data_IF_964353086543
#
_entry.id   IF_964353086543
#
_cell.length_a   1.000
_cell.length_b   1.000
_cell.length_c   1.000
_cell.angle_alpha   90.00
_cell.angle_beta   90.00
_cell.angle_gamma   90.00
#
_symmetry.space_group_name_H-M   'P 1'
#
loop_
_entity.id
_entity.type
_entity.pdbx_description
1 polymer ?
#
# COMPACT_ATOMS: atom_id res chain seq x y z
N UNK A 1 37.84 1.09 -12.74
CA UNK A 1 36.13 0.94 -13.18
C UNK A 1 35.56 -0.14 -13.01
N UNK A 2 34.58 -0.14 -12.09
CA UNK A 2 33.67 -1.19 -11.68
C UNK A 2 33.47 -1.87 -13.31
N UNK A 3 33.28 -3.11 -13.33
CA UNK A 3 33.00 -3.68 -14.76
C UNK A 3 31.75 -4.67 -14.42
N UNK A 4 30.82 -4.77 -15.22
CA UNK A 4 29.75 -5.98 -15.07
C UNK A 4 29.65 -7.56 -14.18
N UNK A 5 30.62 -7.90 -15.18
CA UNK A 5 31.16 -8.70 -14.19
C UNK A 5 31.48 -9.02 -13.33
N UNK A 6 32.50 -7.86 -12.34
CA UNK A 6 32.41 -7.99 -10.77
C UNK A 6 31.26 -7.57 -10.08
N UNK A 7 30.19 -6.86 -11.02
CA UNK A 7 28.98 -6.38 -10.18
C UNK A 7 28.10 -7.25 -10.40
N UNK A 8 27.84 -8.21 -11.36
CA UNK A 8 26.90 -9.31 -10.93
C UNK A 8 27.18 -9.88 -9.99
N UNK A 9 25.75 -10.47 -9.12
CA UNK A 9 25.77 -11.38 -8.63
C UNK A 9 24.80 -12.53 -9.05
N UNK A 10 25.90 -13.82 -9.03
CA UNK A 10 25.18 -15.10 -9.78
C UNK A 10 24.34 -15.55 -9.09
N UNK A 11 24.63 -15.54 -7.44
CA UNK A 11 23.86 -16.60 -6.56
C UNK A 11 21.97 -15.59 -6.55
N UNK A 12 21.85 -14.27 -6.41
CA UNK A 12 21.13 -13.06 -6.41
C UNK A 12 20.10 -13.19 -7.61
N UNK A 13 20.91 -13.75 -8.65
CA UNK A 13 20.36 -13.76 -9.90
C UNK A 13 19.88 -14.57 -10.48
N UNK A 14 20.01 -16.03 -9.93
CA UNK A 14 19.42 -17.08 -9.91
C UNK A 14 18.24 -17.01 -9.39
N UNK A 15 18.89 -16.87 -7.73
CA UNK A 15 17.24 -16.61 -6.85
C UNK A 15 15.90 -16.03 -7.42
N UNK A 16 16.54 -14.70 -8.13
CA UNK A 16 15.56 -14.20 -8.52
C UNK A 16 14.90 -14.02 -9.89
N UNK A 17 15.47 -15.02 -10.52
CA UNK A 17 15.27 -15.62 -12.05
C UNK A 17 14.83 -17.27 -12.46
N UNK A 18 14.10 -18.03 -11.59
CA UNK A 18 14.13 -19.65 -11.69
C UNK A 18 14.24 -19.97 -12.92
N UNK A 19 13.68 -19.81 -13.80
CA UNK A 19 13.29 -19.89 -15.42
C UNK A 19 15.31 -20.41 -15.34
N UNK A 20 15.90 -19.17 -15.50
CA UNK A 20 17.76 -19.44 -15.20
C UNK A 20 17.84 -20.60 -14.77
N UNK A 21 17.38 -21.09 -13.31
CA UNK A 21 17.89 -22.13 -12.79
C UNK A 21 17.64 -23.19 -13.45
N UNK A 22 16.30 -23.24 -14.03
CA UNK A 22 16.01 -24.54 -15.40
C UNK A 22 16.49 -24.37 -16.97
N UNK A 23 16.76 -23.51 -17.06
CA UNK A 23 17.50 -23.77 -18.13
C UNK A 23 18.81 -23.65 -17.87
N UNK A 24 20.02 -23.74 -17.16
CA UNK A 24 20.95 -24.51 -16.79
C UNK A 24 20.98 -25.28 -16.29
N UNK A 25 19.61 -26.45 -15.53
CA UNK A 25 19.91 -27.69 -15.28
C UNK A 25 19.53 -28.73 -16.91
N UNK A 26 18.79 -27.91 -17.90
CA UNK A 26 18.76 -28.66 -19.39
C UNK A 26 19.78 -27.97 -19.87
N UNK A 27 20.77 -27.72 -19.73
CA UNK A 27 21.92 -27.24 -20.47
C UNK A 27 21.87 -26.18 -21.74
N UNK A 28 20.53 -25.18 -21.78
CA UNK A 28 20.23 -24.44 -22.68
C UNK A 28 20.83 -22.98 -22.23
N UNK A 29 21.29 -22.87 -20.90
CA UNK A 29 22.37 -22.01 -20.57
C UNK A 29 23.20 -21.84 -20.37
N UNK A 30 24.21 -21.74 -20.68
CA UNK A 30 25.82 -21.82 -20.29
C UNK A 30 26.06 -21.49 -18.61
N UNK A 31 25.69 -19.83 -18.54
CA UNK A 31 25.73 -19.64 -16.99
C UNK A 31 25.13 -18.46 -16.84
N UNK A 32 25.04 -18.16 -15.40
CA UNK A 32 24.12 -17.24 -15.08
C UNK A 32 24.44 -15.71 -15.87
N UNK A 33 25.64 -15.30 -15.77
CA UNK A 33 26.07 -14.34 -16.31
C UNK A 33 25.90 -14.01 -17.84
N UNK A 34 26.54 -14.86 -18.68
CA UNK A 34 26.31 -15.00 -19.99
C UNK A 34 24.60 -15.13 -20.42
N UNK A 35 23.83 -15.46 -19.66
CA UNK A 35 22.20 -14.78 -19.97
C UNK A 35 21.47 -13.64 -19.21
N UNK A 36 22.55 -13.05 -18.53
CA UNK A 36 22.07 -11.64 -18.16
C UNK A 36 22.42 -10.87 -19.41
N UNK A 37 24.16 -11.49 -19.75
CA UNK A 37 24.85 -10.35 -20.87
C UNK A 37 23.67 -10.47 -21.89
N UNK A 38 23.30 -11.33 -22.20
CA UNK A 38 22.82 -11.62 -24.32
C UNK A 38 21.20 -11.54 -23.72
N UNK A 39 20.67 -11.91 -22.27
CA UNK A 39 19.17 -11.20 -22.32
C UNK A 39 18.51 -10.71 -21.49
N UNK A 40 19.30 -10.52 -19.75
CA UNK A 40 18.76 -10.12 -18.53
C UNK A 40 18.69 -9.19 -19.16
N UNK A 41 19.87 -7.96 -18.95
CA UNK A 41 20.24 -6.71 -19.25
C UNK A 41 19.01 -5.96 -19.65
N UNK A 42 18.36 -7.35 -21.09
CA UNK A 42 17.43 -6.13 -22.69
C UNK A 42 16.20 -6.05 -21.96
N UNK A 43 15.53 -7.65 -20.46
CA UNK A 43 14.32 -7.81 -19.78
C UNK A 43 14.77 -6.86 -18.83
N UNK A 44 15.17 -6.17 -18.85
CA UNK A 44 15.48 -5.20 -17.39
C UNK A 44 15.50 -5.85 -15.66
N UNK A 45 16.08 -7.11 -15.81
CA UNK A 45 16.42 -7.84 -14.85
C UNK A 45 17.44 -7.39 -14.03
N UNK A 46 17.97 -7.53 -12.79
CA UNK A 46 18.87 -7.16 -11.89
C UNK A 46 19.68 -7.67 -12.19
N UNK A 47 21.18 -7.49 -11.70
CA UNK A 47 22.42 -8.19 -11.97
C UNK A 47 22.69 -8.46 -10.60
N UNK A 48 22.31 -7.51 -9.17
CA UNK A 48 23.01 -7.44 -8.13
C UNK A 48 21.81 -7.01 -7.18
N UNK A 49 21.91 -7.21 -6.09
CA UNK A 49 21.31 -5.93 -4.80
C UNK A 49 21.33 -4.82 -4.96
N UNK A 50 22.46 -4.51 -5.15
CA UNK A 50 23.25 -2.99 -5.51
C UNK A 50 22.74 -2.22 -6.60
N UNK A 51 21.75 -2.78 -7.67
CA UNK A 51 21.29 -1.93 -8.73
C UNK A 51 20.22 -2.43 -9.14
N UNK A 52 18.99 -1.86 -9.24
CA UNK A 52 17.73 -1.93 -9.32
C UNK A 52 17.71 -0.51 -10.62
N UNK A 53 17.01 -1.63 -11.85
CA UNK A 53 16.71 -1.31 -13.04
C UNK A 53 15.59 -0.62 -13.07
N UNK A 54 14.46 -0.45 -12.36
CA UNK A 54 13.24 0.18 -12.15
C UNK A 54 13.67 2.15 -11.49
N UNK A 55 14.31 1.40 -10.52
CA UNK A 55 14.83 2.73 -9.94
C UNK A 55 16.00 3.18 -10.80
N UNK A 56 16.94 2.85 -11.07
CA UNK A 56 17.78 3.71 -11.75
C UNK A 56 17.01 4.67 -13.01
N UNK A 57 16.13 3.51 -13.50
CA UNK A 57 15.13 4.70 -14.78
C UNK A 57 14.54 5.84 -14.42
N UNK A 58 13.91 5.60 -12.96
CA UNK A 58 12.73 6.30 -12.67
C UNK A 58 13.86 7.52 -12.38
N UNK A 59 14.54 7.61 -11.56
CA UNK A 59 15.49 8.75 -10.97
C UNK A 59 16.39 9.35 -12.41
N UNK A 60 16.77 8.83 -12.97
CA UNK A 60 17.18 9.22 -14.61
C UNK A 60 16.42 9.29 -15.40
N UNK A 61 15.66 10.16 -15.72
CA UNK A 61 15.05 10.01 -17.02
C UNK A 61 14.95 10.70 -18.50
N UNK A 62 16.88 10.88 -18.48
CA UNK A 62 17.18 10.92 -19.51
C UNK A 62 17.94 9.88 -19.88
N UNK A 63 18.10 8.75 -18.84
CA UNK A 63 18.70 7.42 -19.49
C UNK A 63 17.52 6.66 -19.79
N UNK A 64 16.25 6.56 -19.31
CA UNK A 64 15.48 6.24 -19.63
C UNK A 64 14.51 6.59 -21.04
N UNK A 65 14.90 7.53 -21.59
CA UNK A 65 14.53 7.63 -23.22
C UNK A 65 15.71 7.01 -23.49
N UNK A 66 17.05 7.03 -23.33
CA UNK A 66 17.95 6.62 -24.17
C UNK A 66 18.16 4.90 -23.87
N UNK A 67 17.74 4.34 -22.97
CA UNK A 67 17.26 3.03 -22.93
C UNK A 67 15.71 2.65 -24.04
N UNK A 68 14.96 3.68 -24.26
CA UNK A 68 13.83 3.63 -24.67
C UNK A 68 14.41 3.50 -26.50
N UNK A 69 15.63 4.32 -27.01
CA UNK A 69 15.82 4.50 -27.71
C UNK A 69 17.00 3.50 -28.15
N UNK A 70 16.80 2.36 -27.46
CA UNK A 70 18.31 1.47 -27.41
C UNK A 70 19.56 1.42 -27.82
N UNK A 71 19.82 2.55 -27.31
CA UNK A 71 21.12 3.23 -27.29
C UNK A 71 22.41 2.40 -26.28
N UNK A 72 21.22 2.24 -25.12
CA UNK A 72 22.02 1.21 -23.91
C UNK A 72 21.20 0.73 -23.20
N UNK A 73 21.56 -0.52 -22.50
CA UNK A 73 20.90 -0.87 -21.13
C UNK A 73 20.77 0.12 -20.13
N UNK A 74 20.04 -0.24 -19.15
CA UNK A 74 20.04 0.27 -17.96
C UNK A 74 21.05 0.39 -17.22
N UNK A 75 21.61 -0.72 -17.09
CA UNK A 75 22.98 -1.38 -16.75
C UNK A 75 24.43 -0.83 -17.64
N UNK A 76 24.00 -0.78 -18.82
CA UNK A 76 25.26 -0.76 -19.21
C UNK A 76 25.29 1.18 -19.16
N UNK A 77 24.54 1.98 -18.83
CA UNK A 77 24.87 3.02 -19.02
C UNK A 77 25.21 3.14 -17.44
N UNK A 78 24.84 2.74 -16.09
CA UNK A 78 25.34 2.56 -14.84
C UNK A 78 27.27 2.69 -15.57
N UNK A 79 27.19 1.09 -16.04
CA UNK A 79 28.74 0.84 -15.80
C UNK A 79 29.30 2.19 -16.58
N UNK A 80 29.01 2.50 -17.62
CA UNK A 80 29.84 3.13 -18.49
C UNK A 80 29.69 4.67 -18.02
N UNK A 81 28.96 4.92 -17.81
CA UNK A 81 28.67 6.84 -17.56
C UNK A 81 28.48 6.71 -15.94
N UNK A 82 27.33 6.37 -15.34
CA UNK A 82 26.64 6.72 -14.25
C UNK A 82 27.24 6.27 -12.98
N UNK A 83 28.40 5.21 -12.80
CA UNK A 83 28.96 5.23 -11.64
C UNK A 83 29.92 6.49 -11.73
N UNK A 84 30.12 6.94 -12.68
CA UNK A 84 31.47 8.19 -12.81
C UNK A 84 30.94 9.29 -12.35
N UNK A 85 29.56 9.63 -12.84
CA UNK A 85 28.50 10.77 -12.89
C UNK A 85 28.25 10.94 -10.71
N UNK A 86 28.23 9.51 -10.61
CA UNK A 86 28.24 10.01 -9.14
C UNK A 86 26.48 9.27 -8.81
N UNK A 87 26.06 8.85 -9.74
CA UNK A 87 24.49 8.84 -9.84
C UNK A 87 24.06 7.36 -9.05
N UNK A 88 22.65 7.02 -8.33
CA UNK A 88 22.56 6.17 -7.31
C UNK A 88 22.23 4.60 -8.07
N UNK A 89 22.90 3.87 -7.87
CA UNK A 89 22.52 2.59 -8.78
C UNK A 89 20.98 1.96 -8.01
N UNK A 90 20.91 2.07 -7.16
CA UNK A 90 19.65 1.34 -6.15
C UNK A 90 19.25 2.24 -4.97
N UNK A 91 18.02 2.17 -4.50
CA UNK A 91 17.22 2.89 -3.46
C UNK A 91 18.48 2.30 -1.94
N UNK A 92 19.08 1.41 -2.09
CA UNK A 92 19.97 0.53 -1.07
C UNK A 92 21.69 1.23 -1.33
N UNK A 93 22.06 1.93 -1.82
CA UNK A 93 23.28 2.77 -1.96
C UNK A 93 22.83 4.03 -2.67
N UNK A 94 23.24 5.03 -1.43
CA UNK A 94 23.42 6.66 -1.62
C UNK A 94 25.24 6.82 -2.07
N UNK A 95 25.30 7.22 -3.26
CA UNK A 95 26.82 7.29 -3.03
C UNK A 95 27.96 8.46 -2.81
N UNK A 96 26.76 9.65 -2.06
CA UNK A 96 27.22 10.45 -1.54
C UNK A 96 27.06 10.72 -0.08
N UNK A 97 26.00 9.60 0.81
CA UNK A 97 26.21 9.49 2.18
C UNK A 97 27.45 8.64 2.24
N UNK A 98 27.95 7.80 1.33
CA UNK A 98 29.27 6.74 1.13
C UNK A 98 30.06 7.58 1.50
N UNK A 99 30.68 8.51 0.78
CA UNK A 99 31.69 9.49 0.66
C UNK A 99 31.87 10.04 2.24
N UNK A 100 30.42 10.75 2.76
CA UNK A 100 30.28 11.84 4.03
C UNK A 100 30.78 10.81 5.04
N UNK A 101 30.32 9.49 4.78
CA UNK A 101 30.35 8.89 6.26
C UNK A 101 32.02 8.18 6.15
N UNK A 102 32.76 7.91 5.08
CA UNK A 102 34.20 7.29 4.77
C UNK A 102 35.13 8.80 4.36
N UNK A 103 35.06 9.67 4.98
CA UNK A 103 35.78 10.63 4.58
C UNK A 103 37.38 9.86 3.89
N UNK A 104 38.02 9.26 4.59
CA UNK A 104 39.19 8.36 4.26
C UNK A 104 39.21 7.64 3.11
N UNK A 105 38.05 7.12 2.53
CA UNK A 105 37.71 6.96 1.47
C UNK A 105 38.24 7.85 0.10
N UNK A 106 37.59 9.04 0.10
CA UNK A 106 38.39 9.83 -0.74
C UNK A 106 39.85 10.12 -1.48
N UNK A 107 40.69 9.85 -0.55
CA UNK A 107 41.82 10.05 -1.10
C UNK A 107 42.41 8.21 -1.60
N UNK A 108 41.92 7.50 -1.66
CA UNK A 108 41.40 6.14 -2.12
C UNK A 108 40.92 6.15 -3.76
N UNK A 109 39.76 6.87 -3.51
CA UNK A 109 39.51 7.06 -5.02
C UNK A 109 40.15 7.94 -6.29
N UNK A 110 40.45 9.01 -5.26
CA UNK A 110 41.59 9.48 -6.29
C UNK A 110 42.93 9.20 -6.65
N UNK A 111 43.46 8.07 -5.63
CA UNK A 111 44.96 7.76 -5.85
C UNK A 111 44.84 6.14 -7.01
N UNK A 112 43.48 5.54 -6.61
CA UNK A 112 43.05 4.42 -7.22
C UNK A 112 42.28 4.30 -8.83
N UNK A 113 41.93 5.46 -8.56
CA UNK A 113 40.87 6.35 -9.67
C UNK A 113 39.52 5.22 -9.60
N UNK A 114 39.22 5.31 -8.60
CA UNK A 114 38.28 4.29 -8.16
C UNK A 114 36.26 5.50 -7.64
N UNK A 115 35.36 4.63 -8.43
CA UNK A 115 34.10 4.99 -8.11
C UNK A 115 33.66 5.25 -6.74
N UNK A 116 33.16 5.63 -5.81
CA UNK A 116 32.43 5.33 -4.65
C UNK A 116 31.50 4.29 -4.77
N UNK A 117 30.98 2.91 -5.28
CA UNK A 117 29.86 1.93 -5.86
C UNK A 117 31.63 1.28 -6.48
N UNK A 118 32.54 1.17 -6.91
CA UNK A 118 33.06 0.65 -7.03
C UNK A 118 34.43 0.28 -6.10
N UNK A 119 34.79 1.22 -5.11
CA UNK A 119 35.30 1.25 -3.82
C UNK A 119 34.47 0.06 -2.85
N UNK A 120 33.02 0.54 -2.65
CA UNK A 120 32.61 -0.57 -1.79
C UNK A 120 32.30 -1.94 -2.39
N UNK A 121 32.26 -1.87 -3.72
CA UNK A 121 32.32 -3.35 -3.94
C UNK A 121 33.42 -4.12 -4.22
N UNK A 122 34.39 -3.86 -3.99
CA UNK A 122 35.84 -4.17 -3.98
C UNK A 122 36.69 -4.29 -2.55
N UNK A 123 35.92 -2.86 -1.78
CA UNK A 123 36.93 -3.00 -0.45
C UNK A 123 35.70 -2.75 0.52
N UNK A 124 35.11 -2.05 0.49
CA UNK A 124 34.16 -1.41 1.80
C UNK A 124 33.37 -2.96 2.36
N UNK A 125 32.61 -3.87 1.46
CA UNK A 125 32.03 -4.51 2.14
C UNK A 125 32.80 -5.60 2.73
N UNK A 126 34.15 -5.52 2.55
CA UNK A 126 35.01 -6.34 2.85
C UNK A 126 35.82 -5.52 4.51
N UNK A 127 35.56 -4.53 4.43
CA UNK A 127 36.29 -3.69 5.48
C UNK A 127 34.97 -3.43 6.61
N UNK A 128 34.40 -3.95 6.42
CA UNK A 128 32.99 -3.74 7.30
C UNK A 128 32.17 -2.42 7.48
N UNK A 129 32.11 -1.87 6.10
CA UNK A 129 31.22 -0.47 6.17
C UNK A 129 30.33 -0.99 5.81
N UNK A 130 29.20 -0.47 6.39
CA UNK A 130 27.91 -1.17 5.89
C UNK A 130 27.19 -0.68 4.94
N UNK A 131 26.05 -1.36 4.32
CA UNK A 131 25.77 -0.12 2.83
C UNK A 131 24.84 1.01 3.24
N UNK A 132 25.57 1.85 2.45
CA UNK A 132 24.91 3.59 2.52
C UNK A 132 23.90 3.79 2.09
N UNK A 133 22.38 3.05 3.00
CA UNK A 133 21.13 3.28 2.86
C UNK A 133 20.22 4.79 3.59
N UNK A 134 19.96 6.01 2.74
CA UNK A 134 19.06 6.67 3.40
C UNK A 134 18.25 6.11 4.46
N UNK A 135 18.57 6.87 5.45
CA UNK A 135 17.60 6.71 6.50
C UNK A 135 16.66 7.61 6.43
N UNK A 136 15.31 7.27 5.59
CA UNK A 136 13.69 8.13 4.93
C UNK A 136 13.29 7.92 6.07
N UNK A 137 12.94 7.29 7.16
CA UNK A 137 11.84 6.68 7.60
C UNK A 137 12.58 6.96 9.49
N UNK A 138 11.97 8.10 9.96
CA UNK A 138 12.25 8.52 11.63
C UNK A 138 11.59 7.68 12.75
N UNK A 139 12.14 7.54 13.71
CA UNK A 139 12.06 6.41 14.97
C UNK A 139 10.80 7.16 15.28
N UNK A 140 10.23 8.16 15.26
CA UNK A 140 8.55 8.52 15.95
C UNK A 140 7.53 8.92 15.44
N UNK A 141 6.36 8.62 15.35
CA UNK A 141 4.69 8.35 14.42
C UNK A 141 5.17 10.07 14.67
N UNK A 142 5.22 10.98 14.47
CA UNK A 142 5.80 12.32 13.76
C UNK A 142 6.61 12.50 12.89
N UNK A 143 7.81 11.69 12.86
CA UNK A 143 8.48 11.43 11.50
C UNK A 143 8.60 10.41 10.92
N UNK A 144 7.85 9.76 10.83
CA UNK A 144 7.21 8.66 10.20
C UNK A 144 7.47 9.34 8.73
N UNK A 145 7.84 8.21 7.88
CA UNK A 145 8.20 7.75 6.24
C UNK A 145 6.17 7.61 5.96
N UNK A 146 5.66 8.77 5.34
CA UNK A 146 4.47 8.71 4.32
C UNK A 146 3.99 8.63 3.68
N UNK A 147 3.73 7.31 3.38
CA UNK A 147 2.88 7.17 1.78
C UNK A 147 1.49 7.86 1.45
N UNK A 148 1.25 8.00 2.50
CA UNK A 148 -0.50 8.72 1.88
C UNK A 148 -1.38 7.59 2.38
N UNK A 149 -2.73 7.86 1.25
CA UNK A 149 -3.68 6.55 0.75
C UNK A 149 -2.73 5.43 0.02
N UNK A 150 -2.96 4.18 0.68
CA UNK A 150 -2.60 3.20 0.27
C UNK A 150 -3.67 2.55 -0.81
N UNK A 151 -4.13 3.13 -2.05
CA UNK A 151 -4.22 2.93 -3.08
C UNK A 151 -3.48 1.86 -4.44
N UNK A 152 -2.31 1.37 -4.23
CA UNK A 152 -1.60 0.46 -4.85
C UNK A 152 -0.30 0.20 -3.82
N UNK A 153 0.71 -0.71 -4.31
CA UNK A 153 1.71 -1.71 -3.75
C UNK A 153 2.20 -0.18 -3.60
N UNK A 154 3.18 -0.23 -2.03
CA UNK A 154 3.82 0.81 -1.75
C UNK A 154 5.21 -0.18 -1.60
N UNK A 155 6.85 0.14 -1.54
CA UNK A 155 7.80 -0.04 -1.14
C UNK A 155 8.33 1.02 -0.18
N UNK A 156 9.45 0.95 0.56
CA UNK A 156 10.29 1.06 1.19
C UNK A 156 11.85 0.30 1.00
N UNK A 157 13.03 1.38 1.02
CA UNK A 157 14.08 0.44 1.49
C UNK A 157 14.62 1.19 2.66
N UNK A 158 15.47 0.66 3.79
CA UNK A 158 15.51 1.42 4.40
C UNK A 158 16.52 0.56 5.60
N UNK A 159 17.27 0.94 6.47
CA UNK A 159 17.89 0.22 7.49
C UNK A 159 17.68 0.33 9.04
N UNK A 160 17.88 -0.83 9.58
CA UNK A 160 17.83 -0.21 11.40
C UNK A 160 19.20 -0.75 11.84
N UNK A 161 19.86 -1.03 12.82
CA UNK A 161 20.49 -0.88 13.47
C UNK A 161 21.38 -0.19 15.28
N UNK A 162 22.27 -0.78 15.36
CA UNK A 162 22.49 0.17 16.80
C UNK A 162 22.30 1.36 16.73
N UNK A 163 22.72 2.27 15.60
CA UNK A 163 22.11 3.99 15.73
C UNK A 163 20.95 4.34 15.19
N UNK A 164 20.13 3.58 14.22
CA UNK A 164 18.77 3.45 14.46
C UNK A 164 17.80 2.04 14.25
N UNK A 165 17.02 2.56 16.03
CA UNK A 165 16.51 1.58 16.26
C UNK A 165 15.47 0.86 15.63
N UNK A 166 14.80 1.64 15.07
CA UNK A 166 13.77 1.52 14.58
C UNK A 166 13.01 2.74 13.25
N UNK A 167 12.24 2.02 12.41
CA UNK A 167 11.85 3.03 11.58
C UNK A 167 10.48 2.90 11.02
N UNK A 168 9.75 3.98 11.02
CA UNK A 168 8.59 4.18 11.12
C UNK A 168 7.78 4.70 9.48
N UNK A 169 6.32 4.16 9.41
CA UNK A 169 5.54 4.41 8.13
C UNK A 169 4.43 4.55 8.47
N UNK A 170 4.19 5.71 7.76
CA UNK A 170 2.79 6.40 8.10
C UNK A 170 1.87 5.67 6.91
N UNK A 171 0.81 5.25 6.80
CA UNK A 171 0.02 5.48 5.65
C UNK A 171 -1.72 5.47 6.04
N UNK A 172 -2.43 5.26 5.20
CA UNK A 172 -4.05 6.04 5.37
C UNK A 172 -4.73 4.51 4.96
N UNK A 173 -6.10 4.38 4.95
CA UNK A 173 -6.86 3.64 4.13
C UNK A 173 -7.93 4.26 4.50
N UNK A 174 -8.82 4.45 3.10
CA UNK A 174 -10.27 5.08 3.20
C UNK A 174 -11.78 4.50 3.18
N UNK A 175 -11.04 2.60 3.12
CA UNK A 175 -12.60 1.78 2.89
C UNK A 175 -11.68 0.24 3.75
N UNK A 176 -12.61 -0.50 4.07
CA UNK A 176 -12.27 -1.89 5.15
C UNK A 176 -11.65 -2.73 4.30
N UNK A 177 -9.94 -2.72 4.43
CA UNK A 177 -9.68 -3.38 3.50
C UNK A 177 -8.57 -4.64 4.37
N UNK A 178 -8.21 -5.45 3.47
CA UNK A 178 -7.04 -6.67 4.23
C UNK A 178 -5.67 -6.06 3.81
N UNK A 179 -5.10 -5.77 4.94
CA UNK A 179 -3.38 -5.30 4.93
C UNK A 179 -2.72 -6.87 4.20
N UNK A 180 -2.00 -6.43 3.71
CA UNK A 180 -0.63 -7.12 3.86
C UNK A 180 0.58 -6.25 4.16
N UNK A 181 1.65 -6.91 4.85
CA UNK A 181 2.73 -6.40 5.22
C UNK A 181 4.03 -6.98 5.06
N UNK A 182 5.20 -7.05 4.51
CA UNK A 182 5.87 -8.11 4.01
C UNK A 182 7.23 -6.96 4.47
N UNK A 183 8.20 -7.73 5.03
CA UNK A 183 9.69 -7.75 5.13
C UNK A 183 10.77 -8.12 4.89
N UNK A 184 11.37 -8.04 3.74
CA UNK A 184 12.47 -9.13 3.30
C UNK A 184 13.74 -8.33 2.60
N UNK A 185 14.76 -9.28 1.88
CA UNK A 185 15.72 -8.53 1.61
C UNK A 185 16.47 -7.93 2.60
N UNK A 186 16.23 -8.96 3.88
CA UNK A 186 17.29 -8.15 5.22
C UNK A 186 18.71 -8.84 5.37
N UNK A 187 18.78 -8.15 5.86
CA UNK A 187 20.92 -8.32 6.08
C UNK A 187 21.23 -8.92 7.35
N UNK A 188 20.19 -9.02 8.15
CA UNK A 188 20.03 -9.10 9.76
C UNK A 188 18.77 -9.15 10.08
N UNK A 189 18.67 -9.03 11.18
CA UNK A 189 17.52 -9.88 11.94
C UNK A 189 16.50 -8.36 12.30
N UNK A 190 15.55 -7.92 12.05
CA UNK A 190 14.41 -7.01 12.58
C UNK A 190 12.78 -7.83 12.58
N UNK A 191 11.93 -6.75 13.25
CA UNK A 191 11.07 -7.04 13.76
C UNK A 191 9.99 -6.44 13.12
N UNK A 192 8.61 -6.67 12.87
CA UNK A 192 8.10 -5.92 11.91
C UNK A 192 6.26 -5.94 13.16
N UNK A 193 6.18 -4.64 13.32
CA UNK A 193 4.94 -4.15 14.04
C UNK A 193 3.67 -3.23 13.25
N UNK A 194 2.37 -3.78 13.29
CA UNK A 194 0.93 -2.69 12.68
C UNK A 194 0.82 -1.95 14.34
N UNK A 195 0.69 -0.60 13.96
CA UNK A 195 0.30 0.17 14.99
C UNK A 195 -0.97 1.10 14.56
N UNK A 196 -1.85 1.54 15.40
CA UNK A 196 -2.60 2.86 15.84
C UNK A 196 -1.98 3.47 17.02
N UNK A 197 -2.32 4.80 16.42
CA UNK A 197 -1.79 5.78 17.94
C UNK A 197 -3.57 5.74 18.41
N UNK A 198 -3.68 5.00 19.33
CA UNK A 198 -5.24 4.71 20.28
C UNK A 198 -5.12 6.15 21.24
N UNK A 199 -4.76 6.89 20.96
CA UNK A 199 -5.18 8.42 21.66
C UNK A 199 -4.57 9.70 20.95
N UNK A 200 -3.65 9.57 19.88
CA UNK A 200 -3.46 10.73 19.13
C UNK A 200 -2.05 11.41 19.80
N UNK A 201 -1.68 10.55 21.28
CA UNK A 201 -0.34 11.28 21.73
C UNK A 201 1.05 11.04 21.68
N UNK A 202 1.25 10.57 20.13
CA UNK A 202 1.82 10.44 19.20
C UNK A 202 3.29 9.21 19.67
N UNK A 203 2.87 8.19 20.87
CA UNK A 203 3.18 7.39 21.27
C UNK A 203 2.95 5.86 20.74
N UNK A 204 3.88 5.18 21.28
CA UNK A 204 3.51 3.76 21.00
C UNK A 204 3.53 2.89 21.96
N UNK A 205 2.07 2.76 22.80
CA UNK A 205 1.92 1.68 24.12
C UNK A 205 1.60 0.79 23.56
N UNK A 206 1.33 -0.14 24.21
CA UNK A 206 0.78 -1.56 24.21
C UNK A 206 -0.31 -1.55 23.61
N UNK A 207 -1.38 -0.46 23.86
CA UNK A 207 -2.53 -0.91 23.24
C UNK A 207 -2.87 -0.44 21.87
N UNK A 208 -1.61 0.23 21.26
CA UNK A 208 -1.90 0.81 19.99
C UNK A 208 -0.74 -0.67 19.33
N UNK A 209 -0.55 -1.72 19.34
CA UNK A 209 -0.51 -2.69 18.66
C UNK A 209 -1.35 -3.56 18.33
N UNK A 210 -1.42 -3.44 17.06
CA UNK A 210 -2.44 -4.22 16.13
C UNK A 210 -2.10 -5.95 15.60
N UNK A 211 -1.04 -6.01 15.31
CA UNK A 211 -0.52 -7.15 15.03
C UNK A 211 1.22 -7.20 15.02
N UNK A 212 1.73 -7.89 15.59
CA UNK A 212 2.68 -8.20 15.05
C UNK A 212 4.04 -9.36 14.14
N UNK A 213 4.82 -9.17 14.23
CA UNK A 213 5.42 -10.81 13.26
C UNK A 213 7.35 -10.59 13.92
N UNK A 214 7.95 -11.20 14.48
CA UNK A 214 9.16 -11.42 15.07
C UNK A 214 9.74 -12.86 14.95
N UNK A 215 9.58 -13.09 13.40
CA UNK A 215 10.55 -13.97 13.23
C UNK A 215 11.80 -14.19 13.33
N UNK A 216 13.15 -15.12 13.88
CA UNK A 216 14.13 -15.15 14.03
C UNK A 216 15.40 -15.14 12.89
N UNK A 217 15.78 -14.29 12.92
CA UNK A 217 17.48 -14.31 12.01
C UNK A 217 16.67 -13.71 10.57
N UNK A 218 17.17 -14.05 9.43
CA UNK A 218 17.10 -13.30 8.27
C UNK A 218 15.30 -13.68 7.59
N UNK A 219 14.53 -14.35 8.08
CA UNK A 219 13.44 -14.70 7.91
C UNK A 219 12.56 -13.40 7.56
N UNK A 220 11.62 -14.23 6.76
CA UNK A 220 10.24 -12.83 6.03
C UNK A 220 9.69 -12.42 7.38
N UNK A 221 9.08 -11.49 7.66
CA UNK A 221 8.24 -10.74 8.37
C UNK A 221 7.29 -10.64 7.49
N UNK A 222 5.63 -11.47 7.84
CA UNK A 222 4.87 -11.17 6.89
C UNK A 222 3.65 -11.01 8.15
N UNK A 223 2.89 -10.09 7.46
CA UNK A 223 1.21 -9.65 8.63
C UNK A 223 0.71 -9.21 7.68
N UNK A 224 -0.81 -10.28 7.96
CA UNK A 224 -2.21 -9.99 7.36
C UNK A 224 -3.55 -9.18 8.31
N UNK A 225 -3.87 -8.60 7.68
CA UNK A 225 -4.88 -8.02 9.05
C UNK A 225 -5.78 -7.34 8.47
N UNK A 226 -7.38 -7.46 8.41
CA UNK A 226 -8.49 -6.39 8.15
C UNK A 226 -8.38 -5.21 9.02
N UNK A 227 -8.34 -4.36 8.62
CA UNK A 227 -8.22 -3.00 8.62
C UNK A 227 -9.43 -2.24 8.74
N UNK A 228 -9.97 -1.07 9.23
CA UNK A 228 -11.08 -0.07 8.74
C UNK A 228 -10.06 1.16 8.52
N UNK A 229 -10.88 2.14 8.08
CA UNK A 229 -10.75 3.70 7.27
C UNK A 229 -9.95 3.83 8.23
N UNK A 230 -8.66 4.54 8.21
CA UNK A 230 -7.73 5.54 9.07
C UNK A 230 -6.29 5.24 8.62
N UNK A 231 -5.78 5.92 10.17
CA UNK A 231 -3.97 6.19 9.97
C UNK A 231 -3.55 4.93 10.67
N UNK A 232 -2.67 4.37 10.49
CA UNK A 232 -1.92 3.19 10.40
C UNK A 232 -0.42 3.08 10.54
N UNK A 233 0.00 2.71 11.08
CA UNK A 233 1.91 2.54 10.72
C UNK A 233 2.24 1.33 10.95
N UNK A 234 3.29 1.13 10.27
CA UNK A 234 4.39 -0.04 9.61
C UNK A 234 5.49 0.35 11.04
N UNK A 235 5.94 -0.51 11.47
CA UNK A 235 7.14 -0.13 12.45
C UNK A 235 7.76 -1.20 12.39
N UNK A 236 9.17 -1.29 11.73
CA UNK A 236 10.21 -1.91 11.52
C UNK A 236 11.42 -1.52 12.63
N UNK A 237 11.67 -3.08 13.36
CA UNK A 237 12.75 -2.20 14.43
C UNK A 237 13.99 -3.82 14.61
N UNK A 238 14.91 -3.10 15.15
CA UNK A 238 16.00 -3.74 14.90
C UNK A 238 15.70 -4.77 16.19
N UNK A 239 15.98 -6.04 16.07
CA UNK A 239 16.37 -6.98 16.53
C UNK A 239 17.99 -7.65 17.05
N UNK A 240 18.32 -8.06 16.10
CA UNK A 240 19.84 -8.39 16.01
C UNK A 240 20.63 -7.89 15.04
N UNK A 241 21.50 -7.09 15.44
CA UNK A 241 22.26 -6.91 14.21
C UNK A 241 22.08 -5.64 13.51
N UNK A 242 23.12 -5.10 12.58
CA UNK A 242 22.93 -4.08 11.76
C UNK A 242 22.18 -4.65 10.06
N UNK A 243 20.86 -4.14 10.01
CA UNK A 243 19.85 -5.08 9.00
C UNK A 243 19.26 -4.09 8.05
N UNK A 244 20.21 -3.94 6.76
CA UNK A 244 19.33 -3.13 5.34
C UNK A 244 17.97 -3.74 5.53
N UNK A 245 16.73 -3.28 4.77
CA UNK A 245 15.37 -4.04 4.39
C UNK A 245 15.02 -3.76 3.37
N UNK A 246 13.82 -4.12 2.52
CA UNK A 246 12.61 -4.28 1.62
C UNK A 246 11.50 -4.09 2.62
N UNK A 247 10.43 -3.22 3.01
CA UNK A 247 9.24 -3.17 3.50
C UNK A 247 8.30 -3.06 2.11
N UNK A 248 7.31 -3.98 2.08
CA UNK A 248 6.34 -3.75 0.86
C UNK A 248 4.86 -3.71 2.06
N UNK A 249 4.24 -2.89 1.40
CA UNK A 249 2.43 -2.55 1.69
C UNK A 249 1.67 -2.80 0.25
N UNK A 250 0.46 -3.51 1.00
CA UNK A 250 -0.88 -3.49 -0.04
C UNK A 250 -2.02 -3.70 0.76
N UNK A 251 -3.10 -3.21 0.26
CA UNK A 251 -4.41 -3.44 1.04
C UNK A 251 -5.38 -3.47 -0.39
N UNK A 252 -5.85 -4.93 -0.13
CA UNK A 252 -6.88 -4.91 -1.11
C UNK A 252 -8.43 -5.40 -0.62
N UNK A 253 -9.22 -4.58 -1.03
CA UNK A 253 -10.85 -4.88 -0.60
C UNK A 253 -11.05 -6.28 -0.46
N UNK A 254 -11.26 -7.07 0.61
CA UNK A 254 -11.51 -8.68 -0.03
C UNK A 254 -12.68 -8.77 -0.35
N UNK A 255 -13.26 -9.72 -1.54
CA UNK A 255 -13.80 -10.23 -2.34
C UNK A 255 -15.40 -11.05 -1.45
N UNK A 256 -15.39 -10.87 -0.40
CA UNK A 256 -16.00 -11.31 0.46
C UNK A 256 -16.66 -10.63 1.20
N UNK A 257 -15.98 -9.06 1.06
CA UNK A 257 -16.76 -7.81 1.71
C UNK A 257 -17.75 -7.63 0.27
N UNK A 258 -19.15 -7.13 0.81
CA UNK A 258 -19.99 -6.94 -1.12
C UNK A 258 -19.72 -5.71 -0.99
N UNK A 259 -20.40 -5.08 -1.98
CA UNK A 259 -19.66 -4.04 -2.99
C UNK A 259 -20.63 -2.86 -1.77
N UNK A 260 -19.63 -1.82 -1.36
CA UNK A 260 -20.35 -0.07 -0.70
C UNK A 260 -20.46 0.68 -1.68
N UNK A 261 -21.66 1.03 -2.30
CA UNK A 261 -21.50 2.06 -3.22
C UNK A 261 -22.53 3.15 -2.48
N UNK A 262 -22.62 3.41 -1.15
CA UNK A 262 -23.69 3.82 -0.47
C UNK A 262 -22.84 4.66 0.66
N UNK A 263 -22.33 5.60 0.54
CA UNK A 263 -21.77 6.19 1.74
C UNK A 263 -22.42 6.67 3.50
N UNK A 264 -21.51 6.51 4.28
CA UNK A 264 -22.08 6.48 5.45
C UNK A 264 -22.33 7.90 5.75
N UNK A 265 -22.92 8.57 5.22
CA UNK A 265 -23.01 10.18 5.49
C UNK A 265 -24.00 10.80 4.98
N UNK A 266 -25.14 11.68 5.05
CA UNK A 266 -25.48 12.21 3.80
C UNK A 266 -24.72 12.68 2.77
N UNK A 267 -23.68 13.50 3.28
CA UNK A 267 -22.93 13.65 2.07
C UNK A 267 -22.50 12.97 1.26
N UNK A 268 -22.26 11.54 1.54
CA UNK A 268 -21.34 10.77 1.06
C UNK A 268 -22.80 9.42 0.12
N UNK A 269 -23.86 9.95 0.23
CA UNK A 269 -24.76 9.61 -0.22
C UNK A 269 -25.02 8.80 -1.98
N UNK A 270 -25.10 7.76 -1.92
CA UNK A 270 -25.48 7.37 -3.31
C UNK A 270 -26.67 7.77 -4.37
N UNK A 271 -26.01 9.33 -4.74
CA UNK A 271 -26.87 9.85 -5.89
C UNK A 271 -27.76 9.01 -6.77
N UNK A 272 -29.14 8.64 -6.41
CA UNK A 272 -30.12 8.00 -7.46
C UNK A 272 -30.63 9.05 -8.87
N UNK A 273 -30.33 10.30 -8.55
CA UNK A 273 -30.96 11.38 -9.36
C UNK A 273 -32.25 11.37 -9.38
N UNK A 274 -33.43 11.92 -10.27
CA UNK A 274 -34.34 11.68 -10.24
C UNK A 274 -35.25 10.12 -10.34
N UNK A 275 -35.75 10.02 -8.98
CA UNK A 275 -36.54 8.41 -8.69
C UNK A 275 -37.87 8.46 -9.68
N UNK A 276 -37.59 7.47 -10.54
CA UNK A 276 -39.20 7.21 -11.87
C UNK A 276 -39.15 6.30 -11.89
N UNK A 277 -40.38 5.35 -11.63
CA UNK A 277 -40.20 3.84 -11.69
C UNK A 277 -39.64 3.08 -10.61
N UNK A 278 -39.56 1.86 -11.30
CA UNK A 278 -38.91 0.85 -9.83
C UNK A 278 -37.25 1.00 -10.45
N UNK A 279 -36.74 1.06 -9.27
CA UNK A 279 -34.90 1.16 -9.10
C UNK A 279 -34.77 0.35 -8.13
N UNK A 280 -33.35 -0.71 -8.54
CA UNK A 280 -33.28 -1.61 -7.72
C UNK A 280 -31.48 -1.91 -7.39
N UNK A 281 -31.22 -1.39 -5.99
CA UNK A 281 -29.55 -1.41 -5.78
C UNK A 281 -29.28 -2.76 -4.95
N UNK A 282 -28.46 -3.16 -4.89
CA UNK A 282 -27.63 -3.75 -3.92
C UNK A 282 -26.29 -3.14 -2.97
N UNK A 283 -26.12 -4.00 -1.57
CA UNK A 283 -25.61 -3.40 -1.06
C UNK A 283 -25.12 -3.82 0.16
N UNK A 284 -23.94 -3.46 1.09
CA UNK A 284 -24.26 -4.84 2.36
C UNK A 284 -24.11 -3.72 3.62
N UNK A 285 -24.54 -3.66 4.54
CA UNK A 285 -24.31 -3.59 5.96
C UNK A 285 -23.73 -4.31 6.81
N UNK A 286 -22.68 -4.19 7.79
CA UNK A 286 -22.14 -4.80 8.71
C UNK A 286 -21.28 -3.87 9.92
N UNK A 287 -20.39 -4.78 10.58
CA UNK A 287 -19.80 -3.73 11.80
C UNK A 287 -19.13 -3.00 11.50
N UNK A 288 -18.02 -2.69 10.06
CA UNK A 288 -17.45 -2.45 9.26
C UNK A 288 -17.96 -1.74 8.18
N UNK A 289 -19.21 -1.47 8.03
CA UNK A 289 -20.28 -0.42 7.38
C UNK A 289 -21.53 -0.12 7.90
N UNK A 290 -21.88 0.72 9.00
CA UNK A 290 -22.71 0.43 9.56
C UNK A 290 -24.09 0.81 9.03
N UNK A 291 -23.76 2.01 8.02
CA UNK A 291 -25.02 2.79 7.17
C UNK A 291 -24.83 2.74 5.94
N UNK A 292 -25.53 2.71 5.19
CA UNK A 292 -26.13 3.18 3.65
C UNK A 292 -26.93 4.11 3.31
N UNK A 293 -26.33 5.46 3.21
CA UNK A 293 -27.06 6.29 2.65
C UNK A 293 -27.11 6.63 0.89
N UNK A 294 -28.70 6.28 0.29
CA UNK A 294 -29.21 6.82 -0.97
C UNK A 294 -29.79 8.55 -0.97
N UNK A 295 -29.46 9.35 -1.63
CA UNK A 295 -30.42 10.10 -2.24
C UNK A 295 -30.34 9.86 -3.55
N UNK A 296 -31.89 10.75 -3.52
CA UNK A 296 -33.41 10.81 -4.92
C UNK A 296 -33.95 12.52 -4.68
N UNK A 297 -34.12 12.86 -6.18
CA UNK A 297 -35.38 13.50 -6.22
C UNK A 297 -36.30 13.42 -6.81
N UNK A 298 -37.61 13.97 -6.52
CA UNK A 298 -39.02 13.98 -6.80
C UNK A 298 -39.23 15.35 -7.44
N UNK A 299 -39.48 15.47 -8.26
CA UNK A 299 -40.25 16.13 -9.05
C UNK A 299 -41.15 17.04 -9.26
N UNK A 300 -42.26 16.15 -8.94
CA UNK A 300 -43.73 15.89 -8.18
C UNK A 300 -44.05 15.20 -7.11
N UNK A 301 -45.35 15.21 -7.15
CA UNK A 301 -46.19 14.39 -5.54
C UNK A 301 -45.88 13.32 -6.39
N UNK A 302 -45.62 12.40 -5.75
CA UNK A 302 -45.56 10.62 -5.83
C UNK A 302 -46.11 9.29 -4.80
N UNK A 303 -46.89 8.14 -5.55
CA UNK A 303 -46.52 7.58 -4.43
C UNK A 303 -45.12 6.50 -4.21
N UNK A 304 -45.17 6.88 -2.73
CA UNK A 304 -43.02 6.17 -2.97
C UNK A 304 -43.51 4.65 -2.41
N UNK A 305 -42.35 3.73 -2.80
CA UNK A 305 -42.39 2.75 -1.98
C UNK A 305 -41.00 2.34 -2.01
N UNK A 306 -40.59 2.28 -0.56
CA UNK A 306 -39.27 0.97 -0.21
C UNK A 306 -39.44 -0.32 -0.06
N UNK A 307 -38.90 -0.94 -0.39
CA UNK A 307 -38.51 -2.06 0.50
C UNK A 307 -36.99 -3.00 0.37
N UNK A 308 -36.37 -3.28 1.60
CA UNK A 308 -35.25 -3.63 1.49
C UNK A 308 -35.44 -5.39 1.69
N UNK A 309 -34.77 -6.09 1.23
CA UNK A 309 -34.81 -7.61 1.04
C UNK A 309 -33.71 -8.31 0.85
N UNK A 310 -33.54 -9.85 0.94
CA UNK A 310 -32.67 -10.80 0.73
C UNK A 310 -31.42 -10.67 1.94
N UNK A 311 -32.00 -10.32 3.25
CA UNK A 311 -31.42 -10.28 4.58
C UNK A 311 -31.19 -11.21 5.04
N UNK A 312 -29.99 -11.88 5.75
CA UNK A 312 -29.17 -12.43 5.99
C UNK A 312 -28.98 -12.04 8.08
N UNK A 313 -29.33 -10.61 8.31
CA UNK A 313 -28.58 -10.63 9.42
C UNK A 313 -29.88 -9.01 9.71
N UNK A 314 -30.16 -8.40 10.32
CA UNK A 314 -30.88 -7.35 11.34
C UNK A 314 -30.85 -6.19 10.53
N UNK A 315 -31.82 -5.34 10.33
CA UNK A 315 -31.53 -4.13 9.70
C UNK A 315 -32.42 -2.68 10.08
N UNK A 316 -32.27 -2.12 10.30
CA UNK A 316 -33.51 -0.87 10.08
C UNK A 316 -33.22 -0.19 8.94
N UNK A 317 -34.69 0.35 8.20
CA UNK A 317 -34.06 1.25 7.10
C UNK A 317 -35.21 2.72 7.90
N UNK A 318 -34.71 3.94 7.29
CA UNK A 318 -35.29 5.46 7.54
C UNK A 318 -35.64 6.16 6.28
N UNK A 319 -36.40 6.71 6.29
CA UNK A 319 -36.88 7.48 5.26
C UNK A 319 -36.34 8.96 5.78
N UNK A 320 -35.66 9.85 4.91
CA UNK A 320 -35.35 11.23 5.73
C UNK A 320 -35.18 12.44 4.70
N UNK A 321 -35.54 13.71 5.02
CA UNK A 321 -35.18 14.71 4.31
C UNK A 321 -34.27 15.86 5.25
N UNK A 322 -32.82 15.86 4.90
CA UNK A 322 -32.01 17.08 5.30
C UNK A 322 -32.90 18.86 5.09
N UNK A 323 -33.45 18.80 5.75
CA UNK A 323 -34.31 20.44 5.79
C UNK A 323 -33.54 21.73 6.25
N UNK A 324 -32.23 21.44 6.98
CA UNK A 324 -31.58 22.31 7.37
C UNK A 324 -30.14 22.86 6.18
N UNK A 325 -29.73 21.31 5.94
CA UNK A 325 -28.39 21.93 4.83
C UNK A 325 -27.16 21.45 5.25
N UNK A 326 -27.36 20.99 6.52
CA UNK A 326 -25.84 20.78 7.65
C UNK A 326 -25.29 19.17 7.67
N UNK A 327 -26.23 18.37 6.45
CA UNK A 327 -25.65 17.04 5.97
C UNK A 327 -25.79 15.96 7.96
N UNK A 328 -25.98 16.29 9.17
CA UNK A 328 -26.67 15.85 9.95
C UNK A 328 -27.98 15.08 9.98
N UNK A 329 -28.52 14.43 10.73
CA UNK A 329 -29.75 13.81 10.97
C UNK A 329 -29.96 14.37 12.33
N UNK A 330 -31.45 15.01 12.30
CA UNK A 330 -32.35 15.51 13.63
C UNK A 330 -33.70 15.05 13.66
N UNK A 331 -33.84 14.32 14.94
CA UNK A 331 -35.03 13.74 14.94
C UNK A 331 -36.72 14.30 14.01
N UNK A 332 -36.41 15.72 13.79
CA UNK A 332 -37.26 16.08 12.82
C UNK A 332 -37.00 15.99 11.30
N UNK A 333 -36.57 15.49 11.38
CA UNK A 333 -36.02 14.98 9.65
C UNK A 333 -36.19 14.01 9.25
N UNK A 334 -36.39 12.63 10.27
CA UNK A 334 -36.88 11.31 9.82
C UNK A 334 -38.44 11.39 9.53
N UNK A 335 -38.75 11.20 8.51
CA UNK A 335 -40.18 11.01 8.00
C UNK A 335 -40.86 9.63 8.21
N UNK A 336 -40.07 8.86 8.64
CA UNK A 336 -40.33 7.08 8.83
C UNK A 336 -39.57 6.41 8.69
N UNK A 337 -39.18 5.65 9.49
CA UNK A 337 -38.88 4.43 10.07
C UNK A 337 -39.33 2.91 9.99
N UNK A 338 -38.96 1.99 9.41
CA UNK A 338 -39.19 0.68 9.66
C UNK A 338 -37.81 -0.06 10.70
N UNK A 339 -38.05 -0.85 11.58
CA UNK A 339 -37.47 -2.00 12.30
C UNK A 339 -38.10 -3.14 12.19
N UNK A 340 -38.16 -4.19 11.10
CA UNK A 340 -38.77 -5.02 11.56
C UNK A 340 -37.28 -6.31 11.79
N UNK A 341 -38.21 -6.86 13.07
CA UNK A 341 -36.67 -7.62 13.20
C UNK A 341 -36.00 -8.82 12.75
N UNK A 342 -34.86 -9.56 12.72
CA UNK A 342 -34.34 -10.61 12.36
C UNK A 342 -33.98 -10.45 10.87
N UNK A 343 -34.48 -11.07 9.87
CA UNK A 343 -34.62 -10.91 8.77
C UNK A 343 -35.78 -10.92 7.59
N UNK A 344 -37.02 -9.98 8.34
CA UNK A 344 -38.06 -9.91 7.70
C UNK A 344 -37.55 -8.50 6.56
N UNK A 345 -38.25 -8.40 5.63
CA UNK A 345 -37.84 -7.36 4.67
C UNK A 345 -38.28 -5.83 5.43
N UNK A 346 -38.21 -4.77 5.37
CA UNK A 346 -37.94 -3.58 5.58
C UNK A 346 -39.26 -2.82 4.42
N UNK A 347 -39.84 -2.17 4.58
CA UNK A 347 -41.11 -1.44 3.99
C UNK A 347 -41.24 0.04 4.48
N UNK A 348 -41.27 0.85 3.60
CA UNK A 348 -42.02 2.47 3.76
C UNK A 348 -42.73 2.26 2.34
N UNK A 349 -44.17 2.93 2.93
CA UNK A 349 -44.80 3.45 1.41
C UNK A 349 -45.28 4.37 2.19
N UNK A 350 -45.80 5.70 0.88
CA UNK A 350 -46.84 7.06 1.73
C UNK A 350 -46.90 7.73 0.22
N UNK A 351 -47.07 8.63 0.70
CA UNK A 351 -47.57 10.18 -0.41
C UNK A 351 -46.05 10.98 -0.47
N UNK A 352 -45.20 11.35 -1.58
CA UNK A 352 -44.23 11.95 -0.85
C UNK A 352 -44.46 13.47 -1.93
N UNK A 353 -44.18 14.73 -1.67
CA UNK A 353 -44.01 16.12 -2.02
C UNK A 353 -43.14 16.10 -2.95
N UNK A 354 -42.91 16.80 -3.97
CA UNK A 354 -41.05 17.62 -4.73
C UNK A 354 -40.54 18.01 -3.75
N UNK A 355 -39.13 16.99 -3.89
CA UNK A 355 -38.39 17.66 -3.08
C UNK A 355 -36.97 16.26 -2.99
N UNK A 356 -35.91 16.43 -2.39
CA UNK A 356 -34.98 16.14 -2.20
C UNK A 356 -35.27 15.06 -0.66
N UNK A 357 -34.90 13.44 -1.12
CA UNK A 357 -34.68 12.60 0.33
C UNK A 357 -34.03 11.52 0.32
N UNK A 358 -33.76 11.08 1.54
CA UNK A 358 -32.51 10.26 1.82
C UNK A 358 -33.29 8.58 2.30
N UNK A 359 -32.45 7.35 1.55
CA UNK A 359 -32.45 6.70 2.33
C UNK A 359 -31.53 6.19 3.34
N UNK A 360 -31.84 5.57 4.59
CA UNK A 360 -30.53 5.10 5.62
C UNK A 360 -31.06 3.76 5.44
N UNK A 361 -30.49 2.95 5.30
CA UNK A 361 -30.45 1.49 5.51
C UNK A 361 -29.17 1.05 6.55
N UNK A 362 -29.79 0.90 7.81
CA UNK A 362 -28.88 0.85 9.06
C UNK A 362 -28.59 -0.60 9.24
N UNK A 363 -27.41 -0.98 9.94
CA UNK A 363 -27.30 -1.92 10.81
C UNK A 363 -28.13 -1.81 11.80
N UNK A 364 -28.92 -3.21 12.63
CA UNK A 364 -29.24 -3.06 13.77
C UNK A 364 -28.11 -4.22 14.15
N UNK A 365 -28.26 -5.52 13.78
CA UNK A 365 -27.35 -6.80 14.41
C UNK A 365 -26.88 -7.79 13.05
N UNK A 366 -25.63 -8.14 13.61
CA UNK A 366 -24.78 -8.75 12.31
C UNK A 366 -24.35 -7.85 11.14
N UNK A 367 -24.55 -8.84 10.36
CA UNK A 367 -23.90 -8.62 8.87
C UNK A 367 -24.56 -9.26 7.70
N UNK A 368 -25.33 -7.97 6.56
CA UNK A 368 -25.68 -8.89 5.84
C UNK A 368 -26.12 -8.05 4.51
N UNK A 369 -25.89 -8.44 3.51
CA UNK A 369 -26.29 -7.97 1.83
C UNK A 369 -27.68 -7.64 1.85
N UNK A 370 -27.79 -6.65 1.10
CA UNK A 370 -29.35 -6.22 1.09
C UNK A 370 -29.39 -6.23 -0.69
N UNK A 371 -30.64 -6.25 -0.81
CA UNK A 371 -31.29 -5.53 -1.97
C UNK A 371 -32.62 -4.45 -2.09
N UNK A 372 -32.30 -3.04 -1.96
CA UNK A 372 -32.90 -2.40 -1.70
C UNK A 372 -34.01 -1.79 -3.13
N UNK A 373 -35.38 -1.24 -3.00
CA UNK A 373 -36.39 -1.50 -4.10
C UNK A 373 -36.87 -0.12 -3.45
N UNK A 374 -36.43 0.80 -4.83
CA UNK A 374 -37.04 2.03 -4.64
C UNK A 374 -38.14 2.51 -5.66
N UNK A 375 -39.28 2.94 -5.66
CA UNK A 375 -40.48 2.99 -6.62
C UNK A 375 -41.11 4.40 -6.25
N UNK A 376 -41.06 5.20 -7.43
CA UNK A 376 -42.26 6.52 -7.67
C UNK A 376 -43.24 6.53 -8.45
N UNK A 377 -44.23 6.40 -7.94
CA UNK A 377 -45.44 6.50 -9.21
C UNK A 377 -46.02 7.41 -8.91
N UNK A 378 -46.81 7.90 -10.05
CA UNK A 378 -48.13 9.50 -10.17
C UNK A 378 -49.54 8.43 -9.30
#
# INVERSE_FOLDING_TARGET
MLELQTFFNPNFYIENNPEVTQGLILGNIQSPFEHFRQSGQFAGLDPTPLFDTDYYLKENPDVQAAVMAGQFTAIGHFIEFGQLEGRDPSPLFDTELYLEQHPGVQDKLVTDKLTGIEHYVKYGQFEGFPMPVPDRAGNTLNKANDFGLLDQTQTAFDFVGDADIRDIYRFELNTAEELKLTLDSMSGDADLRLVRDVGNDGAIDAGDIINISQKSGKSHESLSQLLQPGTYFAVVSQFEGDTTYKLSLSATRPDYLPSDNAGNTLTEARNIDILTGDRVFGDYVGPFDRDDFYSFNLERASNFNLTVNGLRADVDVSLLQDINGNGAIEDNEILSTSSEPGTNPETISGVLLRGNYFVRVSRFEGETNYSLTLSATN
#
